data_IF_807167601249
#
_entry.id   IF_807167601249
#
_cell.length_a   1.000
_cell.length_b   1.000
_cell.length_c   1.000
_cell.angle_alpha   90.00
_cell.angle_beta   90.00
_cell.angle_gamma   90.00
#
_symmetry.space_group_name_H-M   'P 1'
#
loop_
_entity.id
_entity.type
_entity.pdbx_description
1 polymer ?
#
# COMPACT_ATOMS: atom_id res chain seq x y z
N UNK A 1 -33.32 10.19 3.94
CA UNK A 1 -32.25 10.43 2.94
C UNK A 1 -30.83 9.52 2.80
N UNK A 2 -30.87 8.37 2.67
CA UNK A 2 -29.58 8.05 2.35
C UNK A 2 -28.28 8.81 2.00
N UNK A 3 -27.15 9.24 3.14
CA UNK A 3 -26.21 9.66 2.32
C UNK A 3 -25.28 8.44 1.26
N UNK A 4 -25.11 8.51 -0.12
CA UNK A 4 -24.21 7.81 -0.43
C UNK A 4 -22.61 7.65 0.03
N UNK A 5 -22.28 7.08 0.36
CA UNK A 5 -21.13 6.76 0.94
C UNK A 5 -20.02 6.70 0.07
N UNK A 6 -18.91 7.36 0.01
CA UNK A 6 -18.03 7.60 -1.36
C UNK A 6 -17.12 6.28 -1.41
N UNK A 7 -16.94 5.81 -2.50
CA UNK A 7 -16.33 4.40 -3.10
C UNK A 7 -15.43 4.88 -3.58
N UNK A 8 -13.78 4.36 -2.76
CA UNK A 8 -12.38 4.89 -3.54
C UNK A 8 -11.99 3.19 -3.76
N UNK A 9 -11.44 3.50 -4.92
CA UNK A 9 -10.68 1.64 -5.63
C UNK A 9 -8.95 2.75 -5.62
N UNK A 10 -7.90 1.85 -4.82
CA UNK A 10 -6.74 2.04 -5.27
C UNK A 10 -6.18 0.69 -5.12
N UNK A 11 -4.65 0.81 -5.72
CA UNK A 11 -3.48 -0.75 -5.24
C UNK A 11 -2.91 -0.05 -4.88
N UNK A 12 -2.29 -1.13 -4.19
CA UNK A 12 -1.27 -0.89 -3.13
C UNK A 12 -0.27 -2.19 -3.37
N UNK A 13 1.57 -1.85 -3.17
CA UNK A 13 2.58 -2.47 -3.41
C UNK A 13 3.42 -3.19 -2.37
N UNK A 14 3.29 -4.39 -2.07
CA UNK A 14 4.09 -5.16 -1.10
C UNK A 14 5.02 -5.28 -1.72
N UNK A 15 6.59 -3.92 -1.34
CA UNK A 15 7.69 -3.95 -1.99
C UNK A 15 8.46 -4.92 -1.08
N UNK A 16 8.97 -6.00 -1.64
CA UNK A 16 9.99 -6.68 -0.86
C UNK A 16 11.20 -6.60 -1.37
N UNK A 17 12.36 -6.30 -0.72
CA UNK A 17 13.78 -6.56 -0.44
C UNK A 17 13.91 -7.15 0.29
N UNK A 18 14.92 -8.47 0.24
CA UNK A 18 15.51 -9.35 0.65
C UNK A 18 14.64 -9.99 1.40
N UNK A 19 14.29 -10.46 2.74
CA UNK A 19 13.25 -11.16 3.30
C UNK A 19 12.29 -9.67 4.28
N UNK A 20 12.65 -8.76 3.60
CA UNK A 20 11.66 -7.52 4.54
C UNK A 20 10.55 -6.74 3.40
N UNK A 21 9.32 -6.49 3.89
CA UNK A 21 8.25 -5.57 3.28
C UNK A 21 8.58 -4.08 3.66
N UNK A 22 8.50 -3.13 2.66
CA UNK A 22 8.41 -2.02 3.13
C UNK A 22 7.16 -1.25 3.55
N UNK A 23 6.77 -0.80 4.67
CA UNK A 23 5.91 -0.08 5.17
C UNK A 23 5.93 1.56 5.40
N UNK A 24 5.16 2.09 4.60
CA UNK A 24 5.03 3.65 5.22
C UNK A 24 4.29 4.31 5.85
N UNK A 25 4.51 5.66 6.70
CA UNK A 25 3.72 5.91 7.52
C UNK A 25 3.03 7.33 7.19
N UNK A 26 1.32 7.20 6.71
CA UNK A 26 0.99 8.52 6.18
C UNK A 26 1.28 9.66 6.97
N UNK A 27 1.51 10.94 6.20
CA UNK A 27 2.12 12.46 6.93
C UNK A 27 0.96 13.30 6.36
N UNK A 28 -0.24 12.85 6.34
CA UNK A 28 -1.28 14.06 5.97
C UNK A 28 -2.38 12.90 6.14
N UNK A 29 -3.72 13.52 6.47
CA UNK A 29 -4.61 13.51 5.97
C UNK A 29 -5.76 12.94 7.47
N UNK A 30 -7.00 12.68 7.60
CA UNK A 30 -7.67 11.99 8.70
C UNK A 30 -6.70 10.87 8.87
N UNK A 31 -5.96 10.21 8.39
CA UNK A 31 -5.51 8.90 8.46
C UNK A 31 -3.70 8.59 9.24
N UNK A 32 -3.49 10.43 9.41
CA UNK A 32 -2.08 10.58 9.49
C UNK A 32 -1.43 9.76 10.59
N UNK A 33 -0.48 9.23 10.49
CA UNK A 33 0.39 8.59 11.50
C UNK A 33 0.02 6.89 11.48
N UNK A 34 -1.13 6.56 10.76
CA UNK A 34 -1.32 5.24 10.28
C UNK A 34 -0.17 4.50 9.24
N UNK A 35 0.27 3.34 9.28
CA UNK A 35 1.43 2.93 8.28
C UNK A 35 0.19 2.19 7.70
N UNK A 36 1.21 1.92 6.43
CA UNK A 36 0.20 1.58 5.03
C UNK A 36 0.99 0.82 4.45
N UNK A 37 0.85 0.45 3.43
CA UNK A 37 1.67 -0.11 1.75
C UNK A 37 1.76 0.94 1.16
N UNK A 38 2.57 1.21 0.14
CA UNK A 38 2.23 2.45 -0.77
C UNK A 38 1.55 2.50 -1.66
N UNK A 39 0.76 3.06 -2.79
CA UNK A 39 0.07 3.07 -3.46
C UNK A 39 -0.37 4.06 -3.77
N UNK A 40 -2.31 4.24 -4.07
CA UNK A 40 -3.02 5.39 -4.62
C UNK A 40 -4.38 5.07 -4.99
N UNK A 41 -5.07 5.82 -5.64
CA UNK A 41 -5.82 6.02 -6.40
C UNK A 41 -5.56 4.98 -7.63
N UNK A 42 -7.11 4.96 -8.33
CA UNK A 42 -6.67 3.76 -9.76
C UNK A 42 -6.96 5.20 -10.15
N UNK A 43 -7.26 5.65 -11.66
CA UNK A 43 -7.36 6.22 -12.57
C UNK A 43 -8.68 5.73 -13.50
N UNK A 44 -9.59 6.61 -13.96
CA UNK A 44 -10.40 5.88 -15.06
C UNK A 44 -10.02 5.43 -15.66
N UNK A 45 -10.11 3.83 -16.22
CA UNK A 45 -9.90 3.09 -17.94
C UNK A 45 -7.83 2.84 -17.56
N UNK A 46 -7.66 3.22 -16.11
CA UNK A 46 -5.72 2.56 -15.92
C UNK A 46 -6.05 1.45 -15.53
N UNK A 47 -4.75 0.55 -16.01
CA UNK A 47 -4.96 -1.04 -15.15
C UNK A 47 -4.07 -0.92 -14.10
N UNK A 48 -4.37 -1.92 -13.14
CA UNK A 48 -3.97 -1.57 -11.97
C UNK A 48 -2.44 -1.73 -12.26
N UNK A 49 -1.66 -2.57 -12.65
CA UNK A 49 -0.14 -2.66 -12.95
C UNK A 49 0.61 -1.23 -13.15
N UNK A 50 -0.14 -0.36 -13.85
CA UNK A 50 0.42 1.38 -14.49
C UNK A 50 0.04 1.89 -13.53
N UNK A 51 -1.48 2.22 -12.88
CA UNK A 51 -1.61 2.91 -11.60
C UNK A 51 -0.11 3.00 -10.67
N UNK A 52 -0.51 1.51 -10.05
CA UNK A 52 0.96 1.14 -9.20
C UNK A 52 2.00 1.88 -9.56
N UNK A 53 2.55 1.50 -10.62
CA UNK A 53 3.89 2.21 -11.23
C UNK A 53 4.05 3.40 -10.73
N UNK A 54 2.78 4.16 -11.52
CA UNK A 54 2.56 5.48 -11.22
C UNK A 54 2.93 5.95 -9.95
N UNK A 55 1.76 5.63 -9.49
CA UNK A 55 1.97 6.20 -7.74
C UNK A 55 3.18 5.61 -7.32
N UNK A 56 3.64 4.83 -7.06
CA UNK A 56 5.30 4.55 -6.46
C UNK A 56 6.00 5.10 -6.74
N UNK A 57 6.11 5.85 -8.52
CA UNK A 57 6.88 6.93 -8.51
C UNK A 57 6.66 8.25 -8.26
N UNK A 58 5.50 8.56 -8.09
CA UNK A 58 4.78 9.69 -7.59
C UNK A 58 5.38 10.05 -6.24
N UNK A 59 5.12 9.04 -5.16
CA UNK A 59 5.41 8.86 -3.56
C UNK A 59 6.46 8.29 -3.64
N UNK A 60 7.74 7.93 -3.83
CA UNK A 60 9.18 7.16 -3.71
C UNK A 60 10.17 7.51 -4.34
N UNK A 61 9.83 8.16 -6.01
CA UNK A 61 10.77 8.66 -6.65
C UNK A 61 11.63 6.91 -7.21
N UNK A 62 10.16 5.72 -7.12
CA UNK A 62 11.51 4.55 -6.98
C UNK A 62 9.72 3.45 -8.19
N UNK A 63 11.66 3.17 -8.88
CA UNK A 63 10.39 1.83 -10.17
C UNK A 63 10.41 0.54 -9.34
N UNK A 64 9.18 -0.14 -9.87
CA UNK A 64 9.15 -1.34 -9.73
C UNK A 64 9.22 -2.59 -10.17
N UNK A 65 8.96 -3.38 -10.42
CA UNK A 65 8.23 -4.40 -10.82
C UNK A 65 7.29 -5.33 -10.49
N UNK A 66 6.11 -5.14 -10.69
CA UNK A 66 4.64 -6.08 -10.35
C UNK A 66 4.91 -6.98 -10.41
N UNK A 67 5.04 -8.46 -9.86
CA UNK A 67 5.10 -9.43 -9.65
C UNK A 67 4.02 -10.44 -10.07
N UNK A 68 2.88 -10.18 -8.85
CA UNK A 68 1.66 -11.22 -9.11
C UNK A 68 0.61 -10.50 -7.46
N UNK A 69 -0.40 -10.61 -8.17
CA UNK A 69 -1.42 -10.13 -6.92
C UNK A 69 -2.03 -11.09 -5.90
N UNK A 70 -1.67 -10.23 -4.78
CA UNK A 70 -1.75 -11.30 -3.39
C UNK A 70 -2.78 -11.26 -3.05
N UNK A 71 -3.89 -9.79 -2.47
CA UNK A 71 -5.52 -9.90 -1.78
C UNK A 71 -5.86 -8.94 -2.87
N UNK A 72 -7.31 -8.59 -2.63
CA UNK A 72 -7.90 -7.74 -2.81
C UNK A 72 -8.78 -7.82 -1.58
N UNK A 73 -8.58 -6.47 -0.82
CA UNK A 73 -9.59 -5.45 0.46
C UNK A 73 -10.71 -5.38 0.16
N UNK A 74 -12.07 -4.86 0.20
CA UNK A 74 -13.11 -5.04 0.56
C UNK A 74 -13.19 -4.27 2.01
N UNK A 75 -12.89 -2.87 2.21
CA UNK A 75 -13.12 -2.60 3.73
C UNK A 75 -14.06 -1.28 3.81
N UNK A 76 -15.09 -1.88 4.96
CA UNK A 76 -15.93 -0.81 4.94
C UNK A 76 -16.06 -0.22 6.37
N UNK A 77 -14.94 -0.01 7.08
CA UNK A 77 -15.20 0.05 8.56
C UNK A 77 -14.63 1.60 8.41
N UNK A 78 -14.42 2.48 7.49
CA UNK A 78 -14.14 3.73 7.65
C UNK A 78 -15.35 4.69 7.94
N UNK A 79 -14.92 5.88 8.39
CA UNK A 79 -16.67 6.67 8.29
C UNK A 79 -16.69 7.17 7.21
N UNK A 80 -15.98 7.92 6.48
CA UNK A 80 -16.15 8.99 4.99
C UNK A 80 -16.53 7.88 4.08
N UNK A 81 -15.94 6.99 3.56
CA UNK A 81 -15.75 6.11 2.69
C UNK A 81 -15.50 4.37 2.93
N UNK A 82 -16.14 4.19 1.62
CA UNK A 82 -15.51 2.25 1.52
C UNK A 82 -14.55 2.06 0.35
N UNK A 83 -14.00 1.26 0.65
CA UNK A 83 -12.04 1.20 0.13
C UNK A 83 -12.13 -0.18 -0.63
N UNK A 84 -11.67 -0.32 -1.79
CA UNK A 84 -11.95 -1.43 -2.90
C UNK A 84 -9.99 -1.55 -3.07
N UNK A 85 -9.22 -2.03 -2.01
CA UNK A 85 -7.41 -2.56 -2.35
C UNK A 85 -7.17 -3.56 -3.05
N UNK A 86 -6.19 -3.61 -4.22
CA UNK A 86 -5.92 -4.25 -4.37
C UNK A 86 -4.02 -4.51 -4.29
N UNK A 87 -3.39 -5.12 -3.81
CA UNK A 87 -2.75 -5.25 -3.18
C UNK A 87 -1.91 -6.69 -4.38
N UNK A 88 -0.19 -6.02 -4.77
CA UNK A 88 0.55 -6.48 -5.64
C UNK A 88 1.86 -6.63 -4.76
N UNK A 89 1.85 -8.12 -4.60
CA UNK A 89 3.72 -8.10 -4.52
C UNK A 89 4.95 -7.28 -5.46
N UNK A 90 5.57 -6.88 -4.95
CA UNK A 90 6.81 -6.22 -5.90
C UNK A 90 7.93 -6.05 -6.08
N UNK A 91 9.01 -5.80 -6.43
CA UNK A 91 10.36 -5.79 -6.16
C UNK A 91 11.09 -4.55 -6.69
N UNK A 92 11.84 -3.95 -6.48
CA UNK A 92 12.58 -3.02 -6.98
C UNK A 92 13.48 -3.12 -8.26
N UNK A 93 13.37 -2.29 -9.30
CA UNK A 93 14.09 -2.41 -10.15
C UNK A 93 15.88 -1.78 -9.67
N UNK A 94 16.39 -2.84 -10.06
CA UNK A 94 17.92 -2.81 -9.90
C UNK A 94 18.29 -2.24 -8.63
N UNK A 95 17.02 -3.13 -7.57
CA UNK A 95 17.56 -2.28 -6.15
C UNK A 95 17.51 -0.84 -6.29
N UNK A 96 16.87 -0.06 -6.51
CA UNK A 96 17.18 1.36 -6.63
C UNK A 96 16.54 1.60 -4.94
N UNK A 97 16.82 2.98 -4.35
CA UNK A 97 16.71 3.54 -3.58
C UNK A 97 15.42 4.35 -3.51
N UNK A 98 14.66 4.20 -2.30
CA UNK A 98 13.53 5.26 -2.33
C UNK A 98 13.63 6.58 -1.51
N UNK A 99 12.98 7.32 -2.18
CA UNK A 99 12.80 8.74 -1.32
C UNK A 99 11.02 9.70 -1.05
N UNK A 100 11.20 9.25 0.09
CA UNK A 100 10.08 9.77 0.76
C UNK A 100 9.29 10.96 0.38
N UNK A 101 8.64 11.17 -0.60
CA UNK A 101 8.08 12.49 -0.84
C UNK A 101 6.77 12.53 -0.43
N UNK A 102 5.75 12.03 0.26
CA UNK A 102 4.23 12.04 0.61
C UNK A 102 4.22 12.14 1.84
N UNK A 103 5.15 10.56 2.31
CA UNK A 103 5.17 9.83 3.60
C UNK A 103 6.16 10.93 4.33
N UNK A 104 5.82 10.42 5.84
CA UNK A 104 6.14 10.65 7.04
C UNK A 104 7.62 9.72 7.55
N UNK A 105 7.40 8.67 7.45
CA UNK A 105 8.95 7.73 7.83
C UNK A 105 8.23 6.51 6.72
N UNK A 106 9.57 5.57 7.12
CA UNK A 106 9.09 4.60 6.28
C UNK A 106 10.30 3.43 6.49
N UNK A 107 10.02 2.25 6.65
CA UNK A 107 10.80 0.81 7.64
C UNK A 107 10.41 -0.20 6.71
N UNK A 108 11.63 -1.19 6.70
CA UNK A 108 11.84 -2.04 5.91
C UNK A 108 11.40 -3.26 7.41
N UNK A 109 10.15 -4.08 6.82
CA UNK A 109 10.25 -4.65 8.44
C UNK A 109 10.17 -6.42 8.02
N UNK A 110 10.70 -6.99 8.63
CA UNK A 110 11.30 -8.61 8.64
C UNK A 110 9.64 -9.25 9.27
N UNK A 111 9.75 -10.33 9.28
CA UNK A 111 8.52 -11.25 9.13
C UNK A 111 8.41 -11.17 10.99
N UNK A 112 9.37 -11.08 11.85
CA UNK A 112 9.24 -11.39 13.13
C UNK A 112 8.91 -9.87 13.55
N UNK A 113 9.11 -8.69 13.06
CA UNK A 113 8.25 -7.19 12.61
C UNK A 113 7.42 -6.66 12.11
N UNK A 114 6.63 -7.19 11.59
CA UNK A 114 5.97 -7.00 10.90
C UNK A 114 5.00 -6.28 11.42
N UNK A 115 4.51 -7.14 12.76
CA UNK A 115 3.15 -6.14 13.16
C UNK A 115 3.51 -5.39 14.47
N UNK A 116 4.75 -4.46 14.32
CA UNK A 116 5.79 -3.63 15.25
C UNK A 116 5.21 -2.22 14.88
N UNK A 117 4.49 -1.93 13.61
CA UNK A 117 3.67 -0.43 13.53
C UNK A 117 2.24 -0.85 13.45
N UNK A 118 1.54 0.33 13.82
CA UNK A 118 0.30 0.64 13.64
C UNK A 118 -0.53 0.66 12.58
N UNK A 119 -0.67 -0.30 11.60
CA UNK A 119 -1.11 -0.47 10.29
C UNK A 119 -2.57 0.14 10.60
N UNK A 120 -2.83 0.58 9.35
CA UNK A 120 -4.20 1.10 9.27
C UNK A 120 -5.11 -0.06 8.90
N UNK A 121 -6.42 0.10 9.65
CA UNK A 121 -7.24 -1.15 9.42
C UNK A 121 -7.08 -1.71 8.17
N UNK A 122 -7.58 -1.14 7.26
CA UNK A 122 -7.29 -2.05 5.67
C UNK A 122 -6.74 -2.39 5.51
N UNK A 123 -5.06 -2.56 5.58
CA UNK A 123 -4.13 -2.93 5.50
C UNK A 123 -3.81 -4.62 6.23
N UNK A 124 -4.03 -4.35 7.46
CA UNK A 124 -3.93 -5.42 8.00
C UNK A 124 -4.31 -6.96 7.24
N UNK A 125 -5.43 -7.42 6.50
CA UNK A 125 -5.63 -8.75 5.92
C UNK A 125 -4.51 -8.42 5.05
N UNK A 126 -3.74 -7.60 4.25
CA UNK A 126 -2.74 -7.29 3.23
C UNK A 126 -1.72 -7.87 4.30
N UNK A 127 -1.27 -7.35 5.51
CA UNK A 127 0.23 -7.94 5.96
C UNK A 127 -0.18 -9.36 6.87
N UNK A 128 -1.50 -9.95 6.82
CA UNK A 128 -1.73 -11.17 7.17
C UNK A 128 -1.14 -12.30 6.28
N UNK A 129 -1.99 -11.87 4.77
CA UNK A 129 -1.28 -12.96 3.94
C UNK A 129 -0.26 -12.56 3.21
N UNK A 130 0.28 -11.31 3.52
CA UNK A 130 1.66 -11.85 3.09
C UNK A 130 2.67 -12.27 4.16
N UNK A 131 2.78 -12.18 5.67
CA UNK A 131 3.35 -12.89 6.52
C UNK A 131 3.16 -14.58 6.34
N UNK A 132 2.54 -15.24 5.82
CA UNK A 132 2.17 -16.40 5.51
C UNK A 132 3.38 -16.90 4.05
N UNK A 133 3.64 -15.88 3.69
CA UNK A 133 4.59 -16.23 2.08
C UNK A 133 5.91 -15.61 2.73
N UNK A 134 6.33 -15.15 4.06
CA UNK A 134 7.66 -14.58 4.46
C UNK A 134 8.56 -16.08 5.12
#
# INVERSE_FOLDING_TARGET
>A
MSEERKHIEVVAGIIKKDNTILATQRGYGDLKDGWEFPGGKIEPGEAHEVALKREIHEELEAEITVLEHIITIEYTGYEKFDLTMHCYLCSLVNDSDITLLEHEAAKWLSKENLYSVDWLPADIDAVDAISKRL
#
